data_IF_088002086575
#
_entry.id   IF_088002086575
#
_cell.length_a   1.000
_cell.length_b   1.000
_cell.length_c   1.000
_cell.angle_alpha   90.00
_cell.angle_beta   90.00
_cell.angle_gamma   90.00
#
_symmetry.space_group_name_H-M   'P 1'
#
loop_
_entity.id
_entity.type
_entity.pdbx_description
1 polymer ?
#
# COMPACT_ATOMS: atom_id res chain seq x y z
N UNK A 1 -28.66 13.44 -55.08
CA UNK A 1 -28.18 13.89 -54.29
C UNK A 1 -27.25 12.66 -53.49
N UNK A 2 -26.11 12.32 -53.58
CA UNK A 2 -25.22 10.85 -53.18
C UNK A 2 -25.45 10.28 -51.70
N UNK A 3 -25.58 9.11 -51.14
CA UNK A 3 -24.98 8.25 -50.30
C UNK A 3 -24.94 7.15 -50.27
N UNK A 4 -24.48 6.47 -49.54
CA UNK A 4 -23.38 5.19 -50.17
C UNK A 4 -23.01 4.19 -49.49
N UNK A 5 -23.95 3.43 -49.21
CA UNK A 5 -24.11 2.00 -48.43
C UNK A 5 -22.28 1.32 -48.71
N UNK A 6 -22.02 1.10 -47.92
CA UNK A 6 -20.50 0.15 -47.25
C UNK A 6 -21.04 -0.84 -46.72
N UNK A 7 -21.21 -2.02 -47.49
CA UNK A 7 -21.09 -3.67 -47.19
C UNK A 7 -19.14 -3.44 -46.42
N UNK A 8 -19.42 -4.22 -45.64
CA UNK A 8 -18.23 -4.95 -45.24
C UNK A 8 -18.44 -6.10 -44.85
N UNK A 9 -17.42 -6.70 -45.79
CA UNK A 9 -17.19 -7.98 -45.93
C UNK A 9 -16.55 -8.55 -44.95
N UNK A 10 -16.75 -9.54 -44.39
CA UNK A 10 -15.87 -10.56 -43.64
C UNK A 10 -14.66 -11.04 -44.38
N UNK A 11 -14.14 -11.47 -43.88
CA UNK A 11 -12.56 -12.59 -43.43
C UNK A 11 -12.84 -13.59 -42.47
N UNK A 12 -12.53 -13.97 -43.21
CA UNK A 12 -12.24 -15.81 -42.15
C UNK A 12 -10.95 -16.20 -42.55
N UNK A 13 -10.06 -16.06 -41.42
CA UNK A 13 -8.78 -16.74 -41.65
C UNK A 13 -8.86 -17.81 -40.57
N UNK A 14 -9.09 -19.40 -40.46
CA UNK A 14 -8.42 -20.45 -39.55
C UNK A 14 -7.36 -21.01 -40.05
N UNK A 15 -6.67 -21.54 -38.95
CA UNK A 15 -5.50 -22.54 -39.27
C UNK A 15 -4.10 -22.32 -39.00
N UNK A 16 -3.26 -22.60 -38.19
CA UNK A 16 -3.71 -23.82 -37.17
C UNK A 16 -1.93 -23.74 -36.24
N UNK A 17 -2.55 -24.70 -35.43
CA UNK A 17 -1.74 -24.37 -34.48
C UNK A 17 -0.45 -25.39 -34.15
N UNK A 18 0.96 -25.11 -33.75
CA UNK A 18 1.72 -25.89 -32.60
C UNK A 18 2.70 -24.88 -31.52
N UNK A 19 2.96 -25.30 -30.18
CA UNK A 19 3.25 -24.93 -29.44
C UNK A 19 4.83 -24.54 -29.17
N UNK A 20 5.51 -23.84 -28.47
CA UNK A 20 6.91 -23.68 -28.07
C UNK A 20 7.18 -23.03 -26.90
N UNK A 21 7.47 -24.15 -25.91
CA UNK A 21 8.26 -23.60 -25.07
C UNK A 21 8.67 -22.37 -24.62
N UNK A 22 8.79 -21.96 -23.76
CA UNK A 22 9.63 -21.27 -22.87
C UNK A 22 10.60 -19.70 -23.11
N UNK A 23 10.23 -18.62 -22.61
CA UNK A 23 11.36 -17.41 -21.76
C UNK A 23 10.39 -16.49 -21.35
N UNK A 24 11.49 -16.20 -20.06
CA UNK A 24 11.68 -15.51 -19.30
C UNK A 24 10.68 -13.84 -19.36
N UNK A 25 10.06 -13.59 -18.70
CA UNK A 25 9.36 -12.16 -18.27
C UNK A 25 10.51 -11.30 -18.70
N UNK A 26 10.69 -10.91 -19.64
CA UNK A 26 11.88 -9.61 -19.54
C UNK A 26 10.85 -8.27 -19.45
N UNK A 27 11.31 -7.75 -17.61
CA UNK A 27 11.02 -6.62 -18.08
C UNK A 27 11.80 -6.00 -18.57
N UNK A 28 11.19 -5.14 -19.15
CA UNK A 28 11.76 -3.81 -20.55
C UNK A 28 12.64 -2.74 -19.47
N UNK A 29 13.47 -2.60 -19.97
CA UNK A 29 14.44 -1.89 -19.74
C UNK A 29 14.44 -0.27 -19.42
N UNK A 30 12.99 -0.31 -20.27
CA UNK A 30 13.00 1.43 -20.02
C UNK A 30 12.01 1.25 -18.81
N UNK A 31 10.82 0.45 -18.17
CA UNK A 31 10.38 0.33 -16.91
C UNK A 31 11.07 0.14 -16.14
N UNK A 32 12.20 -0.41 -16.19
CA UNK A 32 12.96 -0.62 -15.16
C UNK A 32 13.88 0.81 -14.82
N UNK A 33 14.02 1.31 -15.97
CA UNK A 33 15.00 2.72 -15.78
C UNK A 33 14.20 3.92 -15.12
N UNK A 34 12.90 3.99 -15.45
CA UNK A 34 11.72 4.51 -15.16
C UNK A 34 11.57 4.45 -13.59
N UNK A 35 11.41 3.78 -13.12
CA UNK A 35 11.38 2.94 -11.93
C UNK A 35 12.29 2.99 -11.23
N UNK A 36 13.57 3.38 -11.29
CA UNK A 36 15.19 3.67 -10.68
C UNK A 36 14.81 5.06 -10.38
N UNK A 37 14.48 5.58 -11.36
CA UNK A 37 14.30 7.33 -11.32
C UNK A 37 13.29 7.51 -10.33
N UNK A 38 12.06 6.66 -10.41
CA UNK A 38 11.05 7.10 -9.54
C UNK A 38 11.51 6.95 -7.93
N UNK A 39 11.95 5.39 -7.89
CA UNK A 39 12.16 4.91 -6.34
C UNK A 39 13.09 5.99 -5.71
N UNK A 40 14.28 6.65 -6.61
CA UNK A 40 15.25 7.63 -6.32
C UNK A 40 14.64 8.58 -5.58
N UNK A 41 13.52 8.73 -6.06
CA UNK A 41 13.35 10.44 -6.06
C UNK A 41 11.95 10.06 -4.64
N UNK A 42 11.36 8.85 -4.49
CA UNK A 42 10.75 8.59 -3.21
C UNK A 42 11.58 8.82 -2.31
N UNK A 43 12.69 8.23 -2.55
CA UNK A 43 14.07 7.81 -1.27
C UNK A 43 14.06 9.41 -1.12
N UNK A 44 14.63 9.90 -1.67
CA UNK A 44 15.08 11.57 -1.66
C UNK A 44 13.59 12.23 -0.96
N UNK A 45 12.75 12.22 -0.88
CA UNK A 45 11.08 12.95 -0.54
C UNK A 45 11.48 11.81 0.92
N UNK A 46 11.19 10.69 1.19
CA UNK A 46 11.71 10.33 2.89
C UNK A 46 12.98 10.99 3.55
N UNK A 47 13.60 10.90 2.61
CA UNK A 47 14.72 10.88 3.16
C UNK A 47 15.04 12.80 4.07
N UNK A 48 14.55 13.50 2.95
CA UNK A 48 14.12 15.02 3.62
C UNK A 48 13.06 15.44 4.16
N UNK A 49 12.35 14.10 5.01
CA UNK A 49 11.43 14.44 5.84
C UNK A 49 11.07 13.64 6.92
N UNK A 50 12.34 12.52 7.64
CA UNK A 50 12.29 11.53 8.11
C UNK A 50 12.33 12.09 9.72
N UNK A 51 12.62 13.46 10.01
CA UNK A 51 13.19 14.16 11.58
C UNK A 51 12.14 15.65 10.96
N UNK A 52 12.16 15.90 10.63
CA UNK A 52 11.27 17.05 10.57
C UNK A 52 9.90 17.30 11.51
N UNK A 53 9.97 18.84 11.85
CA UNK A 53 9.18 19.13 12.80
C UNK A 53 7.75 20.01 12.49
N UNK A 54 7.11 19.89 13.05
CA UNK A 54 6.55 18.59 14.02
C UNK A 54 6.59 17.58 13.86
N UNK A 55 6.87 16.87 14.91
CA UNK A 55 6.31 14.99 14.54
C UNK A 55 5.26 15.11 14.50
N UNK A 56 4.20 14.36 13.94
CA UNK A 56 3.39 13.28 13.51
C UNK A 56 3.15 12.20 14.71
N UNK A 57 2.96 12.22 15.51
CA UNK A 57 2.95 10.81 16.67
C UNK A 57 1.25 9.92 16.34
N UNK A 58 0.16 10.69 16.51
CA UNK A 58 -0.88 10.13 15.86
C UNK A 58 -1.11 9.77 14.44
N UNK A 59 -2.03 9.03 14.45
CA UNK A 59 -2.27 8.11 13.20
C UNK A 59 -3.79 7.57 13.11
N UNK A 60 -4.36 7.03 12.46
CA UNK A 60 -5.95 6.45 12.24
C UNK A 60 -6.33 6.08 13.51
N UNK A 61 -7.70 6.44 14.00
CA UNK A 61 -8.46 6.04 14.90
C UNK A 61 -7.33 6.43 16.03
N UNK A 62 -6.33 7.18 16.87
CA UNK A 62 -6.09 8.10 17.86
C UNK A 62 -4.70 7.26 18.07
N UNK A 63 -4.51 5.95 17.25
CA UNK A 63 -3.45 5.14 17.06
C UNK A 63 -1.85 6.32 17.15
N UNK A 64 -1.17 5.95 18.64
CA UNK A 64 0.35 6.87 18.45
C UNK A 64 0.94 5.83 18.04
N UNK A 65 2.23 6.41 17.42
CA UNK A 65 3.49 5.84 17.43
C UNK A 65 4.30 5.70 19.00
N UNK A 66 4.91 4.60 18.81
CA UNK A 66 5.84 4.00 20.15
C UNK A 66 5.03 3.73 21.27
N UNK A 67 3.69 4.10 21.03
CA UNK A 67 2.69 3.10 22.01
C UNK A 67 3.56 1.26 22.27
N UNK A 68 3.35 0.82 23.17
CA UNK A 68 3.41 -0.37 23.71
C UNK A 68 2.53 -1.68 22.85
N UNK A 69 2.66 -2.95 22.69
CA UNK A 69 1.64 -3.70 22.40
C UNK A 69 0.65 -3.96 23.50
N UNK A 70 1.14 -3.59 24.88
CA UNK A 70 -0.05 -3.23 25.77
C UNK A 70 -1.15 -2.61 25.79
N UNK A 71 -0.31 -1.24 25.41
CA UNK A 71 -1.08 -0.05 25.15
C UNK A 71 -2.02 -0.39 23.79
N UNK A 72 -1.60 -0.33 22.62
CA UNK A 72 -2.57 -1.00 21.74
C UNK A 72 -3.65 -1.93 21.59
N UNK A 73 -3.18 -3.13 22.32
CA UNK A 73 -4.60 -3.80 23.14
C UNK A 73 -5.52 -3.05 23.68
N UNK A 74 -5.16 -1.98 24.81
CA UNK A 74 -5.87 -1.32 25.44
C UNK A 74 -6.65 -0.33 24.97
N UNK A 75 -5.88 -0.01 23.64
CA UNK A 75 -6.69 1.37 22.59
C UNK A 75 -7.78 1.05 21.88
N UNK A 76 -7.17 -0.63 21.31
CA UNK A 76 -8.03 -1.44 20.81
C UNK A 76 -9.49 -1.64 21.77
N UNK A 77 -9.37 -2.18 23.11
CA UNK A 77 -10.73 -2.16 24.23
C UNK A 77 -11.53 -0.93 24.09
N UNK A 78 -10.73 0.17 24.31
CA UNK A 78 -11.71 1.35 24.49
C UNK A 78 -12.63 1.64 23.26
N UNK A 79 -11.86 1.44 21.97
CA UNK A 79 -12.18 1.99 20.57
C UNK A 79 -13.36 0.90 20.26
N UNK A 80 -13.49 -0.93 21.17
CA UNK A 80 -14.87 -1.25 21.16
C UNK A 80 -15.75 -1.10 21.97
N UNK A 81 -15.24 -0.79 22.67
CA UNK A 81 -16.75 -0.09 24.07
C UNK A 81 -17.12 1.30 23.47
N UNK A 82 -16.06 2.47 22.55
CA UNK A 82 -16.41 2.92 22.45
C UNK A 82 -17.44 3.31 20.70
N UNK A 83 -17.99 1.93 20.20
CA UNK A 83 -18.49 1.13 19.60
C UNK A 83 -18.04 1.96 17.72
N UNK A 84 -16.70 2.09 17.69
CA UNK A 84 -16.03 2.30 16.43
C UNK A 84 -15.14 1.22 16.09
N UNK A 85 -15.02 0.20 16.51
CA UNK A 85 -14.79 -1.07 16.12
C UNK A 85 -15.80 -2.04 16.52
N UNK A 86 -16.11 -3.12 15.43
CA UNK A 86 -17.08 -3.99 15.15
C UNK A 86 -16.67 -5.32 15.53
N UNK A 87 -16.69 -6.86 16.27
CA UNK A 87 -16.62 -7.41 16.13
C UNK A 87 -17.43 -8.15 15.00
N UNK A 88 -16.26 -9.08 13.99
CA UNK A 88 -16.99 -10.25 12.88
C UNK A 88 -17.08 -10.78 13.78
N UNK A 89 -18.21 -11.71 13.96
CA UNK A 89 -18.10 -13.32 14.71
C UNK A 89 -17.97 -14.76 14.05
N UNK A 90 -17.79 -14.32 12.50
CA UNK A 90 -17.73 -15.18 11.90
C UNK A 90 -16.04 -15.62 12.03
N UNK A 91 -15.32 -14.30 11.38
CA UNK A 91 -13.66 -14.54 11.66
C UNK A 91 -12.90 -13.84 12.58
N UNK A 92 -13.40 -13.79 13.66
CA UNK A 92 -12.99 -12.98 14.99
C UNK A 92 -11.92 -12.11 14.83
N UNK A 93 -12.30 -11.27 13.90
CA UNK A 93 -11.53 -10.01 14.25
C UNK A 93 -12.37 -8.84 14.18
N UNK A 94 -11.62 -7.59 14.85
CA UNK A 94 -12.18 -6.11 14.65
C UNK A 94 -12.34 -5.19 13.31
N UNK A 95 -13.47 -4.93 13.35
CA UNK A 95 -13.43 -4.13 11.74
C UNK A 95 -14.10 -3.09 12.14
N UNK A 96 -13.35 -1.65 11.44
CA UNK A 96 -13.97 -0.31 11.28
C UNK A 96 -14.75 0.05 9.95
N UNK A 97 -16.00 -0.06 10.35
CA UNK A 97 -16.65 0.29 9.09
C UNK A 97 -16.27 2.06 8.59
N UNK A 98 -16.29 1.66 7.19
CA UNK A 98 -15.96 3.09 6.48
C UNK A 98 -17.31 2.96 5.23
N UNK A 99 -17.75 4.25 5.37
CA UNK A 99 -18.56 4.58 4.30
C UNK A 99 -17.99 5.96 3.54
N UNK A 100 -18.02 5.47 2.09
CA UNK A 100 -17.63 6.47 0.86
C UNK A 100 -18.51 7.25 0.22
N UNK A 101 -18.92 7.68 -0.90
CA UNK A 101 -19.97 8.22 -1.57
C UNK A 101 -20.46 7.34 -2.48
N UNK A 102 -19.69 6.29 -2.93
CA UNK A 102 -20.40 5.36 -3.50
C UNK A 102 -19.88 3.75 -3.42
N UNK A 103 -19.49 3.20 -2.00
CA UNK A 103 -19.50 2.12 -1.36
C UNK A 103 -19.18 2.22 0.22
N UNK A 104 -19.67 1.09 0.12
CA UNK A 104 -19.41 0.62 2.26
C UNK A 104 -18.17 -0.54 1.68
N UNK A 105 -17.04 0.07 2.74
CA UNK A 105 -15.79 -0.40 2.95
C UNK A 105 -16.09 -1.12 4.79
N UNK A 106 -14.64 -2.07 5.02
CA UNK A 106 -14.66 -2.53 6.28
C UNK A 106 -13.14 -2.09 6.06
N UNK A 107 -12.11 -1.63 7.09
CA UNK A 107 -10.87 -1.83 7.41
C UNK A 107 -10.40 -2.62 8.59
N UNK A 108 -9.62 -3.55 8.48
CA UNK A 108 -8.86 -4.42 9.06
C UNK A 108 -7.70 -3.92 9.80
N UNK A 109 -7.64 -3.68 10.85
CA UNK A 109 -6.31 -2.82 11.50
C UNK A 109 -5.64 -3.81 12.10
N UNK A 110 -4.00 -3.54 11.27
CA UNK A 110 -2.55 -4.33 11.50
C UNK A 110 -1.57 -3.71 12.32
N UNK A 111 -1.19 -3.70 13.52
CA UNK A 111 -0.11 -2.84 14.13
C UNK A 111 0.75 -4.15 13.79
N UNK A 112 2.09 -3.38 13.30
CA UNK A 112 3.85 -4.08 13.63
C UNK A 112 4.60 -2.85 14.34
N UNK A 113 5.32 -3.48 15.32
CA UNK A 113 6.01 -3.65 16.34
C UNK A 113 7.68 -3.41 16.14
N UNK A 114 8.26 -2.19 16.50
CA UNK A 114 9.81 -2.68 16.62
C UNK A 114 10.38 -2.36 18.36
N UNK A 115 10.98 -3.69 18.59
CA UNK A 115 11.15 -3.41 20.05
C UNK A 115 9.95 -3.19 21.30
N UNK A 116 9.02 -4.21 20.95
CA UNK A 116 7.47 -3.65 21.62
C UNK A 116 7.25 -2.34 20.93
N UNK A 117 7.72 -1.72 20.74
CA UNK A 117 7.15 -0.39 20.04
C UNK A 117 6.60 0.11 18.77
N UNK A 118 5.05 0.23 18.46
CA UNK A 118 4.25 0.60 17.29
C UNK A 118 5.30 1.34 16.55
N UNK A 119 5.33 0.78 14.97
CA UNK A 119 6.18 1.67 14.05
C UNK A 119 4.89 2.16 12.89
N UNK A 120 4.37 1.33 12.74
CA UNK A 120 3.48 1.01 11.57
C UNK A 120 2.30 0.21 11.51
N UNK A 121 0.96 1.09 11.36
CA UNK A 121 -0.15 0.69 11.17
C UNK A 121 -0.57 0.37 10.05
N UNK A 122 -1.33 -1.01 9.22
CA UNK A 122 -1.79 -1.32 8.26
C UNK A 122 -3.14 -1.01 8.45
N UNK A 123 -4.09 -0.80 7.00
CA UNK A 123 -5.50 -0.93 7.10
C UNK A 123 -5.63 -1.95 6.10
N UNK A 124 -6.43 -3.15 6.05
CA UNK A 124 -7.03 -4.10 5.13
C UNK A 124 -8.32 -3.20 4.75
N UNK A 125 -8.51 -2.69 3.91
CA UNK A 125 -9.79 -2.01 3.32
C UNK A 125 -10.59 -2.82 2.04
N UNK A 126 -11.29 -3.23 2.56
CA UNK A 126 -12.23 -4.44 1.55
C UNK A 126 -13.76 -4.02 1.83
N UNK A 127 -14.42 -4.61 0.26
CA UNK A 127 -15.54 -3.91 0.12
C UNK A 127 -16.61 -4.86 1.18
N UNK A 128 -17.59 -4.12 1.80
CA UNK A 128 -18.71 -4.49 2.66
C UNK A 128 -19.92 -5.16 1.45
N UNK A 129 -20.01 -4.59 0.47
CA UNK A 129 -21.24 -4.74 -0.04
C UNK A 129 -20.69 -5.63 -1.33
N UNK A 130 -21.81 -6.48 -2.09
CA UNK A 130 -21.35 -7.12 -2.84
C UNK A 130 -21.48 -6.69 -4.46
N UNK A 131 -21.84 -5.50 -4.31
CA UNK A 131 -22.47 -4.67 -5.81
C UNK A 131 -21.05 -3.70 -5.61
N UNK A 132 -20.21 -3.12 -5.03
CA UNK A 132 -19.12 -2.69 -4.87
C UNK A 132 -17.48 -3.23 -5.09
N UNK A 133 -16.71 -2.92 -6.38
CA UNK A 133 -15.94 -4.17 -6.93
C UNK A 133 -14.69 -3.11 -5.57
N UNK A 134 -13.48 -3.82 -5.98
CA UNK A 134 -12.00 -3.53 -4.44
C UNK A 134 -11.53 -2.56 -5.68
N UNK A 135 -11.93 -2.33 -6.97
CA UNK A 135 -11.31 -1.02 -7.85
C UNK A 135 -12.45 0.03 -7.03
N UNK A 136 -13.52 -0.09 -7.64
CA UNK A 136 -14.34 1.00 -6.66
C UNK A 136 -13.93 1.60 -5.02
N UNK A 137 -13.53 0.34 -4.18
CA UNK A 137 -13.47 0.55 -3.18
C UNK A 137 -11.82 1.58 -3.36
N UNK A 138 -10.43 1.13 -4.14
CA UNK A 138 -9.28 1.82 -3.88
C UNK A 138 -9.34 2.85 -4.39
N UNK A 139 -10.04 3.46 -5.71
CA UNK A 139 -10.22 4.58 -6.27
C UNK A 139 -11.07 5.69 -5.11
N UNK A 140 -12.24 5.84 -4.43
CA UNK A 140 -12.77 6.10 -3.51
C UNK A 140 -11.37 6.03 -1.91
N UNK A 141 -10.91 5.23 -1.60
CA UNK A 141 -10.01 5.35 -0.66
C UNK A 141 -8.67 6.61 -0.92
N UNK A 142 -8.21 6.04 -2.48
CA UNK A 142 -7.28 7.21 -2.85
C UNK A 142 -7.80 8.69 -2.78
N UNK A 143 -9.29 8.56 -3.41
CA UNK A 143 -9.78 10.23 -3.67
C UNK A 143 -9.60 10.83 -2.24
N UNK A 144 -10.77 10.18 -1.36
CA UNK A 144 -10.78 10.21 0.46
C UNK A 144 -8.93 10.87 0.94
N UNK A 145 -8.28 10.14 0.66
CA UNK A 145 -7.32 10.39 1.24
C UNK A 145 -6.33 11.42 0.72
N UNK A 146 -5.90 11.39 -1.33
CA UNK A 146 -6.15 12.87 -1.29
C UNK A 146 -6.25 14.03 -0.86
N UNK A 147 -7.74 14.00 -0.62
CA UNK A 147 -8.48 15.04 0.38
C UNK A 147 -7.89 15.82 1.39
N UNK A 148 -8.10 14.40 2.27
CA UNK A 148 -7.39 14.48 3.48
C UNK A 148 -6.14 14.93 3.84
N UNK A 149 -5.08 14.20 3.14
CA UNK A 149 -3.63 15.03 3.11
C UNK A 149 -3.13 15.77 1.98
N UNK A 150 -4.36 16.59 1.51
CA UNK A 150 -3.98 17.77 0.76
C UNK A 150 -2.69 18.41 1.16
N UNK A 151 -1.86 18.97 2.24
CA UNK A 151 -1.05 19.28 2.69
C UNK A 151 0.23 18.33 2.73
N UNK A 152 0.47 16.84 2.42
CA UNK A 152 1.16 16.08 2.29
C UNK A 152 1.61 16.23 0.98
N UNK A 153 3.28 16.41 0.87
CA UNK A 153 4.31 15.94 -0.29
C UNK A 153 3.57 14.61 -1.09
N UNK A 154 2.64 14.70 -2.41
CA UNK A 154 2.11 13.52 -2.89
C UNK A 154 3.38 13.10 -3.97
N UNK A 155 3.16 11.91 -3.87
CA UNK A 155 4.02 11.22 -4.85
C UNK A 155 3.57 9.55 -5.12
N UNK A 156 3.59 9.25 -6.54
CA UNK A 156 2.33 8.14 -7.50
C UNK A 156 3.88 7.28 -7.80
N UNK A 157 4.07 5.98 -7.78
CA UNK A 157 4.56 4.80 -8.35
C UNK A 157 3.71 4.49 -8.87
N UNK A 158 4.54 3.19 -9.90
CA UNK A 158 3.57 2.32 -10.72
C UNK A 158 3.95 1.16 -10.04
N UNK A 159 2.52 0.09 -9.55
CA UNK A 159 3.08 -1.34 -9.06
C UNK A 159 3.98 -1.67 -10.09
N UNK A 160 4.61 -2.39 -9.36
CA UNK A 160 6.02 -3.70 -10.11
C UNK A 160 5.28 -4.43 -10.49
N UNK A 161 4.60 -5.50 -10.18
CA UNK A 161 3.73 -6.40 -10.89
C UNK A 161 2.58 -6.09 -12.11
N UNK A 162 1.78 -5.01 -12.10
CA UNK A 162 0.57 -4.52 -12.54
C UNK A 162 1.58 -2.87 -12.84
N UNK A 163 1.83 -2.53 -13.81
CA UNK A 163 2.48 -0.98 -13.86
C UNK A 163 1.34 0.11 -14.38
N UNK A 164 -0.11 -0.29 -14.28
CA UNK A 164 -1.49 -0.13 -14.79
C UNK A 164 -2.02 0.58 -13.63
N UNK A 165 -1.65 0.08 -12.47
CA UNK A 165 -2.00 0.00 -11.46
C UNK A 165 -1.14 1.28 -10.64
N UNK A 166 -1.72 2.55 -9.74
CA UNK A 166 -0.70 3.43 -9.49
C UNK A 166 -0.90 2.90 -8.00
N UNK A 167 0.19 3.36 -7.16
CA UNK A 167 0.31 3.59 -5.56
C UNK A 167 0.54 4.82 -5.51
N UNK A 168 0.21 5.60 -3.98
CA UNK A 168 0.16 6.61 -3.67
C UNK A 168 1.04 6.99 -2.07
N UNK A 169 2.26 7.68 -2.43
CA UNK A 169 2.72 8.10 -1.31
C UNK A 169 2.08 9.38 -0.78
N UNK A 170 1.87 9.79 0.74
CA UNK A 170 1.36 11.11 0.95
C UNK A 170 2.77 11.10 1.98
N UNK A 171 3.95 12.24 2.46
CA UNK A 171 5.09 11.76 3.22
C UNK A 171 5.17 13.57 3.42
N UNK A 172 4.92 13.90 4.88
CA UNK A 172 4.53 14.84 5.74
C UNK A 172 5.84 14.44 7.05
N UNK A 173 6.33 15.35 7.57
CA UNK A 173 7.73 15.09 8.96
C UNK A 173 7.95 13.18 8.52
N UNK A 174 7.90 13.33 9.89
CA UNK A 174 8.41 11.88 9.83
C UNK A 174 7.10 10.94 9.45
N UNK A 175 5.91 10.86 9.18
CA UNK A 175 4.91 10.26 8.95
C UNK A 175 4.96 10.16 6.95
N UNK A 176 5.06 8.89 6.74
CA UNK A 176 4.77 8.42 5.39
C UNK A 176 4.07 7.42 5.37
N UNK A 177 2.43 7.93 4.62
CA UNK A 177 1.22 7.20 4.14
C UNK A 177 1.20 6.54 2.65
N UNK A 178 1.03 5.34 2.95
CA UNK A 178 1.14 3.97 1.66
C UNK A 178 -0.26 3.38 1.15
N UNK A 179 -0.53 3.75 0.21
CA UNK A 179 -1.53 3.17 -0.33
C UNK A 179 -1.11 2.51 -1.72
N UNK A 180 -1.74 1.06 -1.54
CA UNK A 180 -1.34 0.33 -2.90
C UNK A 180 -2.59 -0.98 -2.78
N UNK A 181 -2.76 -1.39 -4.39
CA UNK A 181 -3.79 -2.67 -4.03
C UNK A 181 -3.15 -3.49 -4.09
N UNK A 182 -3.63 -4.77 -3.21
CA UNK A 182 -3.54 -6.09 -3.13
C UNK A 182 -4.79 -7.11 -3.88
N UNK A 183 -4.56 -8.35 -4.22
CA UNK A 183 -5.67 -9.25 -4.47
C UNK A 183 -6.76 -8.91 -3.62
N UNK A 184 -6.55 -9.19 -2.16
CA UNK A 184 -7.53 -9.13 -0.81
C UNK A 184 -8.08 -7.66 -1.01
N UNK A 185 -7.43 -6.56 -1.28
CA UNK A 185 -8.30 -5.19 -1.16
C UNK A 185 -7.48 -4.40 -1.41
N UNK A 186 -7.67 -2.96 -0.67
CA UNK A 186 -6.91 -2.15 -0.78
C UNK A 186 -6.43 -1.78 0.77
N UNK A 187 -4.76 -1.49 0.50
CA UNK A 187 -3.55 -1.66 2.17
C UNK A 187 -3.37 0.01 2.07
N UNK A 188 -3.72 0.50 3.14
CA UNK A 188 -2.84 1.67 3.37
C UNK A 188 -1.89 1.62 4.74
N UNK A 189 -1.39 1.74 4.85
CA UNK A 189 -0.09 1.83 5.80
C UNK A 189 0.51 3.11 6.26
N UNK A 190 -0.07 3.36 7.34
CA UNK A 190 0.95 4.57 8.25
C UNK A 190 2.20 4.47 8.40
N UNK A 191 3.67 4.56 8.42
CA UNK A 191 5.03 4.75 8.48
C UNK A 191 5.33 5.72 9.52
N UNK A 192 5.89 4.91 10.59
CA UNK A 192 7.05 6.07 11.24
C UNK A 192 8.48 6.04 10.50
N UNK A 193 8.47 6.77 9.44
CA UNK A 193 9.96 6.98 8.57
C UNK A 193 11.16 7.04 9.71
N UNK A 194 11.37 7.33 10.68
CA UNK A 194 12.51 7.30 11.47
C UNK A 194 12.83 5.87 12.22
N UNK A 195 12.03 5.15 12.76
CA UNK A 195 11.84 4.00 12.72
C UNK A 195 12.17 2.99 11.84
N UNK A 196 10.77 3.35 10.77
CA UNK A 196 11.42 2.51 9.35
C UNK A 196 12.66 2.49 9.30
N UNK A 197 13.46 3.31 9.22
CA UNK A 197 14.81 3.47 8.61
C UNK A 197 15.88 2.35 9.47
N UNK A 198 15.50 2.52 10.85
CA UNK A 198 16.19 1.87 12.00
C UNK A 198 16.56 0.61 11.64
N UNK A 199 15.21 0.15 11.46
CA UNK A 199 14.85 -0.95 10.94
C UNK A 199 15.70 -1.47 9.79
N UNK A 200 15.92 -0.97 8.63
CA UNK A 200 16.40 -1.08 7.54
C UNK A 200 17.95 -1.32 7.65
N UNK A 201 18.56 -0.48 8.29
CA UNK A 201 19.67 0.35 8.34
C UNK A 201 20.25 -1.29 9.70
N UNK A 202 19.43 -2.00 10.17
CA UNK A 202 19.54 -2.93 11.16
C UNK A 202 20.05 -4.29 10.73
N UNK A 203 18.74 -4.49 9.31
CA UNK A 203 18.65 -5.52 8.85
C UNK A 203 20.13 -5.81 7.51
N UNK A 204 20.04 -4.48 7.10
CA UNK A 204 21.17 -4.27 6.01
C UNK A 204 22.56 -4.70 6.71
N UNK A 205 22.70 -4.33 7.91
CA UNK A 205 24.55 -4.68 9.10
C UNK A 205 24.28 -5.81 9.30
N UNK A 206 22.85 -6.69 9.55
CA UNK A 206 22.92 -8.53 9.96
C UNK A 206 23.23 -9.15 8.69
N UNK A 207 23.00 -8.66 7.18
CA UNK A 207 23.06 -8.94 5.79
C UNK A 207 24.73 -9.20 5.86
N UNK A 208 25.14 -7.85 6.10
CA UNK A 208 27.02 -7.92 5.99
C UNK A 208 27.57 -8.39 6.70
N UNK A 209 27.20 -8.35 8.33
CA UNK A 209 28.14 -9.58 8.81
C UNK A 209 27.65 -10.93 8.56
N UNK A 210 26.66 -11.92 7.93
CA UNK A 210 26.82 -12.87 6.87
C UNK A 210 27.23 -13.40 5.99
N UNK A 211 27.28 -12.27 5.48
CA UNK A 211 28.44 -12.34 4.22
C UNK A 211 29.95 -12.18 4.52
N UNK A 212 29.97 -11.50 5.34
CA UNK A 212 31.28 -11.65 5.97
C UNK A 212 32.25 -12.65 6.99
N UNK A 213 31.27 -13.41 7.39
CA UNK A 213 31.14 -14.93 8.17
C UNK A 213 31.31 -15.75 7.36
N UNK A 214 30.87 -16.13 5.76
CA UNK A 214 30.58 -17.14 4.86
C UNK A 214 32.39 -17.16 4.33
N UNK A 215 32.38 -15.61 4.07
CA UNK A 215 34.21 -15.54 3.63
C UNK A 215 35.12 -15.75 4.63
N UNK A 216 35.40 -16.17 5.59
CA UNK A 216 36.02 -16.48 6.31
C UNK A 216 35.97 -17.81 6.35
N UNK A 217 34.89 -18.74 6.63
CA UNK A 217 35.29 -20.46 6.03
C UNK A 217 35.09 -21.11 5.45
N UNK A 218 35.87 -20.18 3.95
CA UNK A 218 36.14 -20.78 2.81
C UNK A 218 37.75 -20.62 2.68
#
# INVERSE_FOLDING_TARGET
>A
MKQTIYFLSIIILMGCSQPKSTSDSSISKDAVSKAMTSDDSLKAIIGANINKQPVIDTVFLGFTFSMTKKQAIAHYAELIKQKKLVMNDQDQHYEYPMIFELAKAKAIIAPEFQGDKLYKLSLLITSAEEVATEETVYLQVATTYMKKYSGFTLFKTSDALDPSEKEFHWVKNNLHIFLHKTVDGSVVSYINLPADKLIDDNKAKEADSAQTQTKKDI
#
